data_IF_713415228455
#
_entry.id   IF_713415228455
#
_cell.length_a   1.000
_cell.length_b   1.000
_cell.length_c   1.000
_cell.angle_alpha   90.00
_cell.angle_beta   90.00
_cell.angle_gamma   90.00
#
_symmetry.space_group_name_H-M   'P 1'
#
loop_
_entity.id
_entity.type
_entity.pdbx_description
1 polymer ?
#
# COMPACT_ATOMS: atom_id res chain seq x y z
N UNK A 1 36.54 2.02 9.31
CA UNK A 1 37.15 0.48 10.04
C UNK A 1 38.21 -0.46 9.29
N UNK A 2 38.69 -0.61 8.68
CA UNK A 2 39.58 -1.29 8.47
C UNK A 2 41.15 -1.30 8.58
N UNK A 3 41.09 -0.52 8.99
CA UNK A 3 42.63 -0.11 10.03
C UNK A 3 42.84 -0.74 10.86
N UNK A 4 41.70 -0.72 11.57
CA UNK A 4 41.80 -0.84 12.98
C UNK A 4 41.62 -2.34 13.29
N UNK A 5 40.65 -2.95 11.97
CA UNK A 5 40.44 -4.31 11.99
C UNK A 5 41.89 -4.87 11.57
N UNK A 6 42.99 -4.40 10.92
CA UNK A 6 44.03 -4.86 10.45
C UNK A 6 45.22 -4.45 11.49
N UNK A 7 44.96 -3.33 12.65
CA UNK A 7 45.73 -3.08 13.54
C UNK A 7 45.51 -4.22 14.53
N UNK A 8 44.18 -4.76 14.88
CA UNK A 8 43.76 -5.87 16.09
C UNK A 8 44.58 -7.15 15.41
N UNK A 9 44.49 -7.41 14.11
CA UNK A 9 45.21 -8.89 13.90
C UNK A 9 46.13 -8.61 13.69
N UNK A 10 46.93 -7.81 13.62
CA UNK A 10 48.66 -7.40 14.09
C UNK A 10 49.20 -7.58 15.43
N UNK A 11 47.76 -7.61 16.31
CA UNK A 11 48.48 -7.48 17.66
C UNK A 11 48.77 -8.97 17.82
N UNK A 12 49.19 -9.80 19.21
CA UNK A 12 49.25 -10.92 19.88
C UNK A 12 48.41 -11.38 20.88
N UNK A 13 47.51 -12.70 20.90
CA UNK A 13 47.02 -13.13 21.66
C UNK A 13 46.14 -12.70 22.98
N UNK A 14 48.22 -12.31 23.79
CA UNK A 14 47.67 -11.76 24.65
C UNK A 14 47.40 -10.08 24.81
N UNK A 15 47.47 -9.62 24.07
CA UNK A 15 47.00 -8.03 23.76
C UNK A 15 46.11 -7.83 23.46
N UNK A 16 45.07 -9.29 22.31
CA UNK A 16 43.61 -8.92 22.05
C UNK A 16 43.01 -8.99 23.14
N UNK A 17 43.36 -10.46 24.07
CA UNK A 17 42.86 -10.61 25.79
C UNK A 17 42.60 -9.57 26.27
N UNK A 18 43.48 -8.25 26.48
CA UNK A 18 43.60 -7.08 27.11
C UNK A 18 42.34 -6.34 26.53
N UNK A 19 42.29 -6.39 25.23
CA UNK A 19 41.52 -5.08 24.14
C UNK A 19 40.12 -5.57 24.78
N UNK A 20 39.66 -6.90 24.42
CA UNK A 20 38.60 -7.66 25.17
C UNK A 20 37.61 -7.43 26.51
N UNK A 21 39.03 -7.48 27.49
CA UNK A 21 38.63 -7.17 28.92
C UNK A 21 38.08 -5.78 28.95
N UNK A 22 38.45 -4.56 27.83
CA UNK A 22 38.43 -3.41 27.77
C UNK A 22 36.96 -2.95 27.25
N UNK A 23 36.32 -3.68 26.60
CA UNK A 23 35.54 -4.30 25.10
C UNK A 23 36.04 -3.15 24.52
N UNK A 24 37.03 -3.24 24.05
CA UNK A 24 37.63 -2.57 22.75
C UNK A 24 38.33 -3.40 21.81
N UNK A 25 37.28 -4.49 21.33
CA UNK A 25 38.11 -5.75 20.73
C UNK A 25 37.55 -5.20 19.53
N UNK A 26 36.10 -4.63 19.41
CA UNK A 26 35.66 -3.95 17.96
C UNK A 26 35.81 -2.46 17.84
N UNK A 27 35.74 -2.05 16.76
CA UNK A 27 35.39 -0.65 16.87
C UNK A 27 33.96 -0.24 17.15
N UNK A 28 33.78 0.70 17.72
CA UNK A 28 32.53 1.34 18.27
C UNK A 28 31.75 1.50 16.83
N UNK A 29 30.51 1.24 16.20
CA UNK A 29 29.66 1.73 15.56
C UNK A 29 28.44 1.67 16.40
N UNK A 30 27.79 3.32 16.30
CA UNK A 30 27.05 3.95 17.48
C UNK A 30 25.51 3.40 16.16
N UNK A 31 24.94 2.18 17.25
CA UNK A 31 23.89 1.67 16.70
C UNK A 31 22.05 2.12 16.22
N UNK A 32 22.77 3.37 17.37
CA UNK A 32 21.65 4.16 17.77
C UNK A 32 21.05 5.22 16.29
N UNK A 33 20.15 4.10 15.29
CA UNK A 33 19.30 4.76 14.13
C UNK A 33 18.49 5.85 15.03
N UNK A 34 18.85 6.54 14.23
CA UNK A 34 17.15 8.11 14.87
C UNK A 34 16.33 7.67 13.84
N UNK A 35 15.49 7.59 14.21
CA UNK A 35 14.02 7.31 13.25
C UNK A 35 13.59 9.08 13.10
N UNK A 36 14.27 9.81 12.55
CA UNK A 36 13.75 10.85 11.42
C UNK A 36 14.56 11.63 11.33
N UNK A 37 14.12 12.56 10.59
CA UNK A 37 14.86 14.08 9.37
C UNK A 37 15.79 14.79 10.78
N UNK A 38 16.81 14.59 10.48
CA UNK A 38 18.08 15.91 11.01
C UNK A 38 18.61 15.98 12.26
N UNK A 39 19.49 14.80 12.66
CA UNK A 39 21.24 14.69 13.01
C UNK A 39 21.83 14.56 12.71
N UNK A 40 22.93 14.79 12.78
CA UNK A 40 24.21 15.20 11.84
C UNK A 40 24.71 13.71 11.77
N UNK A 41 24.54 13.04 10.74
CA UNK A 41 25.56 12.15 10.45
C UNK A 41 24.45 10.95 9.98
N UNK A 42 24.30 11.13 8.07
CA UNK A 42 24.00 9.81 7.50
C UNK A 42 24.51 9.06 7.33
N UNK A 43 23.95 7.46 7.44
CA UNK A 43 24.94 6.08 7.02
C UNK A 43 25.31 6.30 5.79
N UNK A 44 24.77 6.89 5.14
CA UNK A 44 25.68 7.08 3.79
C UNK A 44 27.58 8.04 4.06
N UNK A 45 27.35 8.62 4.48
CA UNK A 45 28.60 9.10 4.90
C UNK A 45 29.24 8.37 5.86
N UNK A 46 29.08 7.35 5.89
CA UNK A 46 30.26 6.13 6.67
C UNK A 46 30.68 5.51 5.74
N UNK A 47 31.64 5.04 6.75
CA UNK A 47 32.66 3.63 5.90
C UNK A 47 32.83 3.03 5.79
N UNK A 48 31.06 2.52 6.59
CA UNK A 48 30.21 1.19 6.46
C UNK A 48 28.85 0.68 5.30
N UNK A 49 29.07 2.43 4.46
CA UNK A 49 28.11 2.57 3.11
C UNK A 49 28.91 1.02 2.19
N UNK A 50 28.35 0.18 2.75
CA UNK A 50 28.23 -0.41 0.95
C UNK A 50 27.51 0.18 0.18
N UNK A 51 28.39 0.12 -1.35
CA UNK A 51 27.51 0.52 -2.48
C UNK A 51 27.59 -0.95 -3.00
N UNK A 52 25.64 -1.34 -2.65
CA UNK A 52 25.44 -2.27 -3.53
C UNK A 52 25.43 -1.97 -4.65
N UNK A 53 26.31 -2.07 -6.08
CA UNK A 53 26.21 -1.60 -7.38
C UNK A 53 24.45 -1.77 -8.03
N UNK A 54 24.11 -0.49 -8.64
CA UNK A 54 23.25 -0.06 -8.89
C UNK A 54 21.83 -1.84 -8.99
N UNK A 55 21.25 -1.97 -7.62
CA UNK A 55 19.25 -2.62 -7.85
C UNK A 55 19.39 -2.23 -8.83
N UNK A 56 18.68 -1.80 -9.97
CA UNK A 56 18.60 -1.71 -11.23
C UNK A 56 19.51 -2.81 -12.15
N UNK A 57 20.65 -2.35 -11.82
CA UNK A 57 21.64 -3.50 -12.85
C UNK A 57 21.80 -5.07 -12.40
N UNK A 58 21.22 -4.99 -10.64
CA UNK A 58 21.29 -6.54 -10.22
C UNK A 58 20.20 -7.19 -10.57
N UNK A 59 18.71 -6.59 -10.29
CA UNK A 59 17.46 -6.84 -11.17
C UNK A 59 18.00 -7.67 -12.48
N UNK A 60 18.40 -8.68 -12.39
CA UNK A 60 17.89 -9.58 -13.67
C UNK A 60 16.72 -9.18 -13.97
N UNK A 61 16.37 -8.50 -15.41
CA UNK A 61 14.79 -8.22 -15.53
C UNK A 61 13.96 -9.99 -14.68
N UNK A 62 13.66 -10.09 -14.07
CA UNK A 62 12.28 -10.61 -13.93
C UNK A 62 11.86 -10.07 -14.83
N UNK A 63 12.02 -10.92 -16.27
CA UNK A 63 10.68 -11.31 -16.52
C UNK A 63 9.92 -11.87 -15.87
N UNK A 64 8.85 -11.51 -14.65
CA UNK A 64 7.69 -11.37 -14.39
C UNK A 64 7.37 -11.47 -16.19
N UNK A 65 7.53 -12.86 -16.67
CA UNK A 65 6.59 -13.15 -17.50
C UNK A 65 5.16 -12.64 -17.33
N UNK A 66 4.89 -11.55 -17.81
CA UNK A 66 3.97 -10.71 -17.70
C UNK A 66 2.62 -11.80 -18.41
N UNK A 67 1.67 -13.08 -16.77
CA UNK A 67 1.24 -13.35 -17.24
C UNK A 67 0.25 -12.62 -17.81
N UNK A 68 0.02 -11.67 -18.34
CA UNK A 68 -0.72 -10.92 -19.34
C UNK A 68 -1.01 -12.25 -20.08
N UNK A 69 -1.77 -13.12 -19.57
CA UNK A 69 -2.61 -14.20 -20.70
C UNK A 69 -3.23 -13.05 -21.69
N UNK A 70 -3.48 -14.35 -22.70
CA UNK A 70 -4.05 -13.14 -24.11
C UNK A 70 -5.61 -12.64 -23.10
N UNK A 71 -4.99 -10.85 -23.71
CA UNK A 71 -5.92 -10.24 -23.77
C UNK A 71 -7.44 -10.73 -24.38
N UNK A 72 -8.64 -10.81 -22.90
CA UNK A 72 -9.54 -11.65 -23.74
C UNK A 72 -10.25 -10.54 -23.96
N UNK A 73 -10.56 -10.33 -25.14
CA UNK A 73 -11.55 -9.06 -26.45
C UNK A 73 -12.97 -9.53 -25.72
N UNK A 74 -12.78 -10.46 -25.99
CA UNK A 74 -14.77 -11.13 -25.37
C UNK A 74 -14.94 -10.89 -23.90
N UNK A 75 -14.23 -11.13 -23.16
CA UNK A 75 -14.65 -10.41 -21.89
C UNK A 75 -14.32 -9.00 -21.14
N UNK A 76 -13.76 -8.31 -22.42
CA UNK A 76 -13.51 -6.82 -22.44
C UNK A 76 -15.42 -6.48 -22.57
N UNK A 77 -15.29 -7.03 -24.13
CA UNK A 77 -16.61 -6.92 -24.68
C UNK A 77 -17.99 -7.27 -23.62
N UNK A 78 -18.34 -8.59 -23.07
CA UNK A 78 -18.62 -8.57 -22.23
C UNK A 78 -18.65 -7.61 -20.51
N UNK A 79 -17.73 -7.25 -20.29
CA UNK A 79 -17.64 -6.14 -19.31
C UNK A 79 -18.77 -5.08 -20.01
N UNK A 80 -18.29 -4.47 -20.96
CA UNK A 80 -18.71 -3.12 -21.88
C UNK A 80 -20.31 -3.91 -21.80
N UNK A 81 -20.71 -4.53 -22.09
CA UNK A 81 -22.14 -5.20 -22.67
C UNK A 81 -22.98 -4.91 -21.18
N UNK A 82 -22.53 -5.25 -20.08
CA UNK A 82 -22.87 -5.62 -18.54
C UNK A 82 -23.00 -3.98 -18.09
N UNK A 83 -21.72 -3.48 -18.59
CA UNK A 83 -21.97 -1.98 -18.10
C UNK A 83 -22.91 -1.03 -18.83
N UNK A 84 -23.50 -0.85 -19.84
CA UNK A 84 -23.91 -0.24 -20.91
C UNK A 84 -25.33 -0.73 -20.63
N UNK A 85 -25.79 -1.67 -20.19
CA UNK A 85 -26.94 -2.74 -19.67
C UNK A 85 -27.64 -1.79 -18.65
N UNK A 86 -26.66 -1.66 -17.59
CA UNK A 86 -26.87 -1.04 -15.85
C UNK A 86 -26.84 0.45 -16.44
N UNK A 87 -26.09 0.71 -17.48
CA UNK A 87 -26.49 2.59 -17.69
C UNK A 87 -27.74 2.98 -18.16
N UNK A 88 -28.33 2.16 -18.97
CA UNK A 88 -29.56 2.11 -19.65
C UNK A 88 -30.63 1.97 -18.96
N UNK A 89 -30.22 0.81 -18.08
CA UNK A 89 -31.84 0.50 -16.92
C UNK A 89 -32.13 1.46 -15.51
N UNK A 90 -30.48 2.73 -15.77
CA UNK A 90 -30.88 3.37 -14.46
C UNK A 90 -31.31 4.35 -15.13
N UNK A 91 -31.97 4.83 -13.80
CA UNK A 91 -33.10 6.23 -13.79
C UNK A 91 -32.00 7.55 -13.54
N UNK A 92 -30.73 7.30 -12.89
CA UNK A 92 -30.03 8.11 -12.88
C UNK A 92 -28.38 7.53 -13.30
N UNK A 93 -28.12 7.29 -14.38
CA UNK A 93 -27.41 7.06 -14.97
C UNK A 93 -25.88 7.99 -14.91
N UNK A 94 -25.98 9.50 -14.52
CA UNK A 94 -24.92 9.89 -14.51
C UNK A 94 -24.25 9.81 -12.88
N UNK A 95 -25.22 9.38 -11.87
CA UNK A 95 -24.75 8.74 -10.80
C UNK A 95 -24.06 7.26 -10.94
N UNK A 96 -24.51 6.43 -11.49
CA UNK A 96 -24.34 5.16 -12.02
C UNK A 96 -22.40 5.57 -12.34
N UNK A 97 -22.32 6.21 -13.73
CA UNK A 97 -21.26 5.88 -14.15
C UNK A 97 -19.72 6.97 -13.21
N UNK A 98 -20.34 7.99 -12.26
CA UNK A 98 -19.19 8.13 -11.07
C UNK A 98 -18.75 7.45 -10.40
N UNK A 99 -20.22 6.57 -9.59
CA UNK A 99 -19.58 5.25 -9.22
C UNK A 99 -19.01 4.44 -9.67
N UNK A 100 -18.97 3.39 -10.75
CA UNK A 100 -18.47 3.24 -11.45
C UNK A 100 -16.81 3.48 -11.84
N UNK A 101 -16.79 4.66 -11.96
CA UNK A 101 -15.46 5.50 -12.37
C UNK A 101 -14.62 4.86 -10.98
N UNK A 102 -15.06 5.30 -9.87
CA UNK A 102 -14.54 5.72 -8.11
C UNK A 102 -14.51 3.71 -8.15
N UNK A 103 -15.11 2.77 -8.38
CA UNK A 103 -15.06 1.29 -8.86
C UNK A 103 -13.69 0.62 -9.09
N UNK A 104 -14.11 0.96 -10.49
CA UNK A 104 -12.73 0.51 -11.47
C UNK A 104 -11.52 1.03 -11.22
N UNK A 105 -11.55 2.15 -10.54
CA UNK A 105 -10.28 3.19 -10.52
C UNK A 105 -10.19 3.66 -11.86
N UNK A 106 -10.90 4.31 -12.57
CA UNK A 106 -10.74 4.98 -13.83
C UNK A 106 -11.33 6.69 -13.23
N UNK A 107 -11.60 6.63 -12.05
CA UNK A 107 -11.76 8.15 -11.74
C UNK A 107 -10.67 8.91 -11.73
N UNK A 108 -10.51 10.20 -12.49
CA UNK A 108 -9.76 10.67 -13.52
C UNK A 108 -9.42 12.14 -11.88
N UNK A 109 -10.85 12.50 -11.61
CA UNK A 109 -10.61 13.39 -11.00
C UNK A 109 -10.51 12.94 -9.14
N UNK A 110 -10.10 11.96 -9.05
CA UNK A 110 -10.19 11.78 -7.51
C UNK A 110 -11.21 11.86 -6.99
N UNK A 111 -12.91 11.94 -7.18
CA UNK A 111 -13.89 12.39 -6.61
C UNK A 111 -13.84 11.23 -5.36
N UNK A 112 -14.11 12.24 -4.34
CA UNK A 112 -14.92 11.64 -3.32
C UNK A 112 -16.29 10.70 -3.10
N UNK A 113 -16.64 10.29 -2.54
CA UNK A 113 -18.17 9.51 -2.63
C UNK A 113 -18.62 10.43 -1.78
N UNK A 114 -18.64 11.54 -0.85
CA UNK A 114 -19.01 12.45 -0.47
C UNK A 114 -19.36 13.62 -1.46
N UNK A 115 -18.29 13.55 -2.41
CA UNK A 115 -18.39 14.90 -3.20
C UNK A 115 -19.80 14.20 -4.21
N UNK A 116 -19.48 12.92 -4.75
CA UNK A 116 -20.57 12.34 -5.52
C UNK A 116 -21.80 12.76 -4.97
N UNK A 117 -21.91 12.41 -3.35
CA UNK A 117 -23.02 12.59 -2.82
C UNK A 117 -23.52 13.84 -2.64
N UNK A 118 -22.91 14.79 -2.40
CA UNK A 118 -23.23 16.10 -2.62
C UNK A 118 -23.92 16.74 -4.32
N UNK A 119 -23.50 16.56 -5.13
CA UNK A 119 -23.74 16.98 -6.70
C UNK A 119 -24.59 16.10 -6.79
N UNK A 120 -25.33 14.96 -6.27
CA UNK A 120 -26.59 14.27 -6.74
C UNK A 120 -26.87 14.20 -5.69
N UNK A 121 -27.22 15.27 -4.66
CA UNK A 121 -27.87 15.32 -3.18
C UNK A 121 -28.44 13.36 -2.91
N UNK A 122 -27.70 13.21 -2.37
CA UNK A 122 -27.49 11.48 -1.94
C UNK A 122 -27.00 11.86 -0.48
N UNK A 123 -27.23 11.13 0.13
CA UNK A 123 -26.19 10.23 1.21
C UNK A 123 -25.38 9.54 0.55
N UNK A 124 -23.95 9.98 1.80
CA UNK A 124 -22.80 8.81 1.12
C UNK A 124 -23.30 7.61 1.23
N UNK A 125 -23.99 7.22 2.04
CA UNK A 125 -24.14 6.07 2.88
C UNK A 125 -24.79 5.15 1.36
N UNK A 126 -25.70 6.04 0.95
CA UNK A 126 -26.06 6.03 -0.07
C UNK A 126 -25.05 5.56 -2.02
N UNK A 127 -24.55 6.34 -2.15
CA UNK A 127 -23.09 6.15 -2.73
C UNK A 127 -22.45 5.16 -2.54
N UNK A 128 -22.45 4.65 -1.27
CA UNK A 128 -21.44 3.19 -1.07
C UNK A 128 -22.07 2.49 -1.34
N UNK A 129 -23.55 2.03 -0.82
CA UNK A 129 -23.79 0.97 -1.32
C UNK A 129 -24.21 0.76 -2.88
N UNK A 130 -24.32 1.70 -3.58
CA UNK A 130 -23.95 1.21 -5.34
C UNK A 130 -22.97 1.07 -5.47
N UNK A 131 -21.70 1.89 -4.91
CA UNK A 131 -20.37 1.22 -5.07
C UNK A 131 -20.08 -0.23 -4.96
N UNK A 132 -20.73 -0.67 -3.84
CA UNK A 132 -20.62 -2.05 -3.40
C UNK A 132 -21.84 -2.95 -4.40
N UNK A 133 -22.79 -2.52 -4.79
CA UNK A 133 -23.77 -3.34 -5.54
C UNK A 133 -23.11 -3.17 -7.24
N UNK A 134 -22.20 -2.46 -7.84
CA UNK A 134 -21.80 -2.18 -9.32
C UNK A 134 -20.15 -3.37 -8.91
N UNK A 135 -19.49 -3.04 -7.63
CA UNK A 135 -18.33 -3.97 -7.51
C UNK A 135 -18.81 -5.47 -8.00
N UNK A 136 -20.06 -6.02 -7.28
CA UNK A 136 -20.80 -6.95 -7.34
C UNK A 136 -21.09 -7.57 -8.36
N UNK A 137 -21.84 -6.81 -8.97
CA UNK A 137 -22.54 -6.79 -10.33
C UNK A 137 -21.17 -7.60 -11.67
N UNK A 138 -20.14 -6.48 -11.63
CA UNK A 138 -18.57 -6.89 -12.56
C UNK A 138 -17.90 -7.57 -12.09
N UNK A 139 -18.10 -8.40 -10.94
CA UNK A 139 -16.97 -9.20 -9.67
C UNK A 139 -15.99 -8.48 -9.65
N UNK A 140 -15.92 -7.24 -9.84
CA UNK A 140 -14.45 -6.45 -9.68
C UNK A 140 -14.28 -6.39 -8.20
N UNK A 141 -12.51 -6.23 -7.44
CA UNK A 141 -12.30 -6.71 -5.76
C UNK A 141 -12.76 -4.71 -5.69
N UNK A 142 -12.78 -5.01 -4.51
CA UNK A 142 -12.89 -3.08 -3.57
C UNK A 142 -11.68 -2.61 -4.34
N UNK A 143 -12.04 -0.99 -4.71
CA UNK A 143 -10.80 -0.51 -4.84
C UNK A 143 -10.38 0.30 -3.68
N UNK A 144 -9.42 1.10 -3.75
CA UNK A 144 -8.76 1.63 -2.79
C UNK A 144 -9.56 2.63 -2.26
N UNK A 145 -10.72 2.94 -2.80
CA UNK A 145 -11.35 4.07 -2.30
C UNK A 145 -12.30 3.47 -1.51
N UNK A 146 -12.86 2.01 -1.67
CA UNK A 146 -13.79 1.17 -0.84
C UNK A 146 -12.65 0.13 0.63
N UNK A 147 -13.57 0.00 0.96
CA UNK A 147 -13.39 -0.70 2.15
C UNK A 147 -13.70 -2.40 2.42
N UNK A 148 -12.43 -3.29 2.50
CA UNK A 148 -13.39 -4.49 2.08
C UNK A 148 -14.10 -4.91 2.88
N UNK A 149 -15.10 -6.31 2.21
CA UNK A 149 -16.21 -6.82 3.09
C UNK A 149 -16.05 -7.01 4.13
N UNK A 150 -14.76 -7.64 5.27
CA UNK A 150 -14.23 -7.96 6.52
C UNK A 150 -14.46 -6.28 7.66
N UNK A 151 -14.10 -5.55 7.00
CA UNK A 151 -13.84 -4.60 7.46
C UNK A 151 -15.33 -3.74 7.90
N UNK A 152 -16.30 -3.85 6.75
CA UNK A 152 -17.42 -3.90 6.42
C UNK A 152 -18.58 -4.18 7.43
N UNK A 153 -18.15 -5.19 7.73
CA UNK A 153 -18.74 -6.21 8.76
C UNK A 153 -18.43 -5.81 10.18
N UNK A 154 -17.37 -5.83 10.61
CA UNK A 154 -16.72 -5.32 11.78
C UNK A 154 -17.26 -3.88 11.87
N UNK A 155 -17.44 -2.91 11.03
CA UNK A 155 -18.17 -1.40 11.58
C UNK A 155 -19.22 -1.67 11.82
N UNK A 156 -20.39 -2.69 11.03
CA UNK A 156 -21.86 -2.84 11.46
C UNK A 156 -21.83 -3.49 12.30
N UNK A 157 -21.64 -4.93 12.74
CA UNK A 157 -21.56 -4.79 14.32
C UNK A 157 -21.07 -4.23 15.57
N UNK A 158 -19.66 -3.07 15.50
CA UNK A 158 -19.48 -2.08 16.03
C UNK A 158 -20.97 -1.25 15.89
N UNK A 159 -21.21 -0.55 15.15
CA UNK A 159 -22.69 0.17 15.25
C UNK A 159 -23.70 -0.47 15.99
N UNK A 160 -24.60 -1.46 15.50
CA UNK A 160 -25.11 -2.18 16.29
C UNK A 160 -25.22 -2.31 18.06
N UNK A 161 -23.63 -2.79 18.56
CA UNK A 161 -23.66 -2.65 19.57
C UNK A 161 -23.72 -1.21 20.00
N UNK A 162 -23.58 -0.21 19.50
CA UNK A 162 -23.20 1.27 20.14
C UNK A 162 -25.13 1.52 19.92
N UNK A 163 -25.88 1.41 19.38
CA UNK A 163 -27.05 1.69 19.22
C UNK A 163 -27.87 0.80 20.07
N UNK A 164 -27.71 -0.56 19.96
CA UNK A 164 -28.19 -1.31 21.11
C UNK A 164 -27.93 -0.67 22.93
N UNK A 165 -26.78 0.41 23.03
CA UNK A 165 -26.48 0.60 24.18
C UNK A 165 -27.19 1.86 24.31
N UNK A 166 -27.06 2.63 23.30
CA UNK A 166 -28.10 3.94 23.14
C UNK A 166 -29.47 4.06 23.58
N UNK A 167 -29.80 2.88 22.97
CA UNK A 167 -31.50 2.72 23.42
C UNK A 167 -31.42 1.72 24.50
N UNK A 168 -30.93 1.50 25.76
CA UNK A 168 -31.33 1.04 27.30
C UNK A 168 -30.84 2.44 28.12
#
# INVERSE_FOLDING_TARGET
MRAYAEWTASLGDADLAKLAALGLDKPLVDDHHATGTGLDGDMADSSLASYTPDIMAQVEPETQANDQGPFDSEALWDALRRMLGELLNQKNAKLTLECFALVSGASFLGDSMTAIARRHGMTRAAVSKRCIDIARELNLPPSRSMRPATARQSYRQAQLKHNAKANR
#
